data_IF_492773870782
#
_entry.id   IF_492773870782
#
_cell.length_a   1.000
_cell.length_b   1.000
_cell.length_c   1.000
_cell.angle_alpha   90.00
_cell.angle_beta   90.00
_cell.angle_gamma   90.00
#
_symmetry.space_group_name_H-M   'P 1'
#
loop_
_entity.id
_entity.type
_entity.pdbx_description
1 polymer ?
#
# COMPACT_ATOMS: atom_id res chain seq x y z
N UNK A 1 7.82 5.98 8.63
CA UNK A 1 7.13 6.15 7.61
C UNK A 1 6.82 7.24 7.91
N UNK A 2 6.87 8.51 7.22
CA UNK A 2 6.43 9.97 7.57
C UNK A 2 6.10 10.41 5.95
N UNK A 3 4.93 11.28 5.94
CA UNK A 3 4.68 12.04 4.46
C UNK A 3 6.34 12.66 3.66
N UNK A 4 6.42 11.98 2.63
CA UNK A 4 7.58 12.94 1.93
C UNK A 4 8.88 11.55 1.94
N UNK A 5 8.66 10.83 2.64
CA UNK A 5 9.17 9.56 2.67
C UNK A 5 9.07 8.72 1.31
N UNK A 6 10.39 8.32 0.94
CA UNK A 6 10.37 7.73 -0.76
C UNK A 6 10.20 6.23 -0.05
N UNK A 7 9.26 5.37 -0.32
CA UNK A 7 9.07 3.86 0.31
C UNK A 7 8.97 3.06 -1.19
N UNK A 8 9.23 1.48 -0.95
CA UNK A 8 9.11 0.29 -1.51
C UNK A 8 7.88 -0.47 -1.36
N UNK A 9 7.40 -0.75 -2.09
CA UNK A 9 6.32 -1.56 -1.95
C UNK A 9 6.48 -3.19 -2.14
N UNK A 10 6.54 -3.98 -0.76
CA UNK A 10 6.93 -4.83 -1.02
C UNK A 10 5.98 -6.35 -1.44
N UNK A 11 6.32 -7.42 -1.44
CA UNK A 11 5.82 -8.23 -2.60
C UNK A 11 4.45 -9.11 -1.64
N UNK A 12 4.58 -8.49 -0.50
CA UNK A 12 3.09 -9.01 0.68
C UNK A 12 1.77 -8.58 0.31
N UNK A 13 1.93 -7.73 -1.18
CA UNK A 13 1.36 -6.58 -1.33
C UNK A 13 -0.49 -6.92 -1.36
N UNK A 14 -0.17 -8.26 -1.94
CA UNK A 14 -1.49 -9.13 -2.44
C UNK A 14 -1.86 -10.14 -1.56
N UNK A 15 -1.08 -10.55 -0.71
CA UNK A 15 -1.34 -11.80 0.73
C UNK A 15 -2.53 -10.30 1.43
N UNK A 16 -1.99 -9.27 1.94
CA UNK A 16 -2.82 -8.34 2.78
C UNK A 16 -4.07 -7.73 2.45
N UNK A 17 -3.94 -7.23 0.63
CA UNK A 17 -5.04 -6.77 0.41
C UNK A 17 -6.25 -8.51 0.51
N UNK A 18 -5.63 -9.28 0.38
CA UNK A 18 -6.83 -10.69 0.93
C UNK A 18 -7.14 -10.74 1.81
N UNK A 19 -6.17 -10.55 3.14
CA UNK A 19 -6.72 -10.19 4.38
C UNK A 19 -7.91 -9.29 4.84
N UNK A 20 -7.53 -8.40 3.72
CA UNK A 20 -8.88 -7.27 3.96
C UNK A 20 -9.91 -7.10 3.20
N UNK A 21 -10.40 -8.45 2.59
CA UNK A 21 -11.32 -8.74 2.01
C UNK A 21 -11.45 -8.43 0.49
N UNK A 22 -10.54 -7.52 -0.04
CA UNK A 22 -10.40 -6.97 -1.66
C UNK A 22 -10.77 -8.49 -2.73
N UNK A 23 -11.57 -7.92 -3.91
CA UNK A 23 -11.35 -9.19 -4.96
C UNK A 23 -10.49 -9.68 -5.22
N UNK A 24 -10.22 -10.76 -5.97
CA UNK A 24 -9.07 -11.45 -6.82
C UNK A 24 -8.59 -10.18 -7.89
N UNK A 25 -9.39 -9.73 -8.76
CA UNK A 25 -8.79 -8.72 -9.51
C UNK A 25 -8.29 -7.39 -8.86
N UNK A 26 -8.69 -7.02 -7.96
CA UNK A 26 -8.20 -5.83 -7.51
C UNK A 26 -6.43 -6.39 -7.27
N UNK A 27 -6.60 -7.42 -6.55
CA UNK A 27 -5.59 -7.90 -5.48
C UNK A 27 -4.30 -8.24 -6.76
N UNK A 28 -4.52 -8.38 -7.54
CA UNK A 28 -3.56 -8.93 -8.88
C UNK A 28 -3.15 -7.81 -9.39
N UNK A 29 -4.23 -6.96 -10.11
CA UNK A 29 -4.05 -5.52 -10.48
C UNK A 29 -3.00 -4.22 -9.76
N UNK A 30 -3.03 -4.14 -8.59
CA UNK A 30 -2.55 -3.86 -7.60
C UNK A 30 -0.91 -4.44 -7.08
N UNK A 31 -0.89 -6.29 -6.97
CA UNK A 31 0.26 -6.45 -6.98
C UNK A 31 1.16 -6.27 -8.23
N UNK A 32 0.85 -6.39 -9.86
CA UNK A 32 1.45 -6.33 -10.97
C UNK A 32 1.68 -4.22 -11.16
N UNK A 33 0.87 -3.55 -10.62
CA UNK A 33 1.30 -2.23 -10.71
C UNK A 33 2.42 -1.96 -9.54
N UNK A 34 2.37 -2.57 -8.32
CA UNK A 34 2.43 -1.27 -7.64
C UNK A 34 4.29 -2.14 -7.08
N UNK A 35 4.39 -3.66 -6.60
CA UNK A 35 5.38 -4.76 -6.15
C UNK A 35 6.52 -3.77 -7.22
N UNK A 36 7.23 -3.84 -6.03
CA UNK A 36 8.93 -3.71 -6.39
C UNK A 36 9.12 -2.00 -6.86
N UNK A 37 7.85 -1.19 -7.25
CA UNK A 37 7.81 -0.24 -7.45
C UNK A 37 8.37 0.93 -6.12
N UNK A 38 9.17 1.69 -6.30
CA UNK A 38 9.27 3.29 -5.64
C UNK A 38 8.32 4.34 -5.48
N UNK A 39 8.10 4.54 -4.67
CA UNK A 39 6.45 5.63 -4.32
C UNK A 39 7.11 6.93 -3.21
N UNK A 40 6.33 7.84 -3.93
CA UNK A 40 6.45 8.88 -2.42
C UNK A 40 5.14 8.77 -1.31
N UNK A 41 5.75 8.96 -0.45
CA UNK A 41 4.22 9.00 0.40
C UNK A 41 3.55 10.74 0.49
N UNK A 42 2.23 10.75 0.53
CA UNK A 42 1.53 11.95 0.04
C UNK A 42 0.84 11.59 1.37
N UNK A 43 0.13 11.19 1.78
CA UNK A 43 -0.64 10.25 3.35
C UNK A 43 -0.39 9.63 3.86
N UNK A 44 -1.08 10.25 4.68
CA UNK A 44 -0.96 9.19 5.67
C UNK A 44 -2.23 8.51 6.83
N UNK A 45 -2.85 7.48 6.56
CA UNK A 45 -4.52 7.71 7.05
C UNK A 45 -4.84 6.47 7.85
N UNK A 46 -5.55 6.08 8.92
CA UNK A 46 -5.82 5.11 9.71
C UNK A 46 -7.95 5.07 9.90
N UNK A 47 -7.96 3.98 9.47
CA UNK A 47 -9.60 3.27 8.98
C UNK A 47 -10.06 3.28 10.72
N UNK A 48 -11.68 3.36 10.65
CA UNK A 48 -12.07 2.64 12.00
C UNK A 48 -11.66 1.49 12.32
N UNK A 49 -11.41 0.48 11.86
CA UNK A 49 -10.92 -0.61 12.39
C UNK A 49 -8.96 -0.88 12.62
N UNK A 50 -8.79 0.55 12.27
CA UNK A 50 -7.21 0.41 13.03
C UNK A 50 -6.68 0.31 11.93
N UNK A 51 -6.58 -0.15 10.81
CA UNK A 51 -5.86 -0.49 9.90
C UNK A 51 -5.26 1.10 9.20
N UNK A 52 -3.76 0.90 8.83
CA UNK A 52 -3.15 2.24 8.74
C UNK A 52 -3.10 1.82 7.20
N UNK A 53 -2.83 2.79 6.15
CA UNK A 53 -2.67 3.59 5.26
C UNK A 53 -1.70 4.47 4.86
N UNK A 54 -1.19 3.88 3.39
CA UNK A 54 -0.58 5.03 2.92
C UNK A 54 -0.62 5.80 1.69
N UNK A 55 -0.81 6.68 0.97
CA UNK A 55 -1.54 7.49 -0.29
C UNK A 55 0.11 7.25 -1.07
N UNK A 56 -0.21 6.71 -1.84
CA UNK A 56 1.72 6.31 -2.72
C UNK A 56 1.25 7.18 -4.36
N UNK A 57 0.30 7.24 -4.63
CA UNK A 57 -0.07 7.88 -5.76
C UNK A 57 -1.51 8.50 -6.14
N UNK A 58 -1.92 9.43 -6.76
CA UNK A 58 -3.29 10.44 -6.95
C UNK A 58 -4.41 9.04 -6.72
N UNK A 59 -4.93 8.39 -5.94
CA UNK A 59 -6.26 8.05 -5.76
C UNK A 59 -5.73 6.45 -5.28
N UNK A 60 -4.18 6.06 -4.83
CA UNK A 60 -4.05 4.78 -4.50
C UNK A 60 -3.66 4.75 -3.17
N UNK A 61 -4.09 3.99 -2.31
CA UNK A 61 -4.00 3.52 -0.85
C UNK A 61 -3.32 2.27 -0.48
N UNK A 62 -2.14 2.14 -0.69
CA UNK A 62 -1.49 0.88 -0.05
C UNK A 62 -1.39 0.85 1.76
N UNK A 63 -1.76 -0.21 2.53
CA UNK A 63 -1.17 -0.46 3.54
C UNK A 63 -0.08 -0.34 4.19
N UNK A 64 0.23 0.01 5.31
CA UNK A 64 1.77 0.40 5.84
C UNK A 64 2.59 -0.57 6.00
N UNK A 65 1.91 -1.99 6.02
CA UNK A 65 2.76 -3.37 6.16
C UNK A 65 3.03 -3.57 4.96
N UNK A 66 2.62 -3.40 3.63
CA UNK A 66 3.18 -3.28 2.84
C UNK A 66 4.11 -2.55 2.26
N UNK A 67 4.54 -1.84 3.18
CA UNK A 67 5.45 -0.37 2.25
C UNK A 67 7.01 -0.95 3.47
N UNK A 68 7.96 -0.63 2.69
CA UNK A 68 9.50 -0.41 3.62
C UNK A 68 9.84 1.27 2.98
N UNK A 69 10.59 1.71 3.93
CA UNK A 69 11.25 3.23 3.89
C UNK A 69 13.00 2.87 3.08
N UNK A 70 13.19 3.47 2.75
CA UNK A 70 14.42 3.75 1.57
C UNK A 70 15.31 4.64 2.37
#
# INVERSE_FOLDING_TARGET
>A
MKIGDKVIVKNNLREELRKLTFDETTCEAMEARFVGTTCEVFDLWKNEDGQEYATVDLCCEIPVQCLEVI
#
